data_IF_525067017348
#
_entry.id   IF_525067017348
#
_cell.length_a   1.000
_cell.length_b   1.000
_cell.length_c   1.000
_cell.angle_alpha   90.00
_cell.angle_beta   90.00
_cell.angle_gamma   90.00
#
_symmetry.space_group_name_H-M   'P 1'
#
loop_
_entity.id
_entity.type
_entity.pdbx_description
1 polymer ?
#
# COMPACT_ATOMS: atom_id res chain seq x y z
N UNK A 1 42.54 19.22 26.09
CA UNK A 1 41.88 19.99 25.07
C UNK A 1 41.08 18.67 23.96
N UNK A 2 41.86 17.74 23.64
CA UNK A 2 41.11 17.10 23.01
C UNK A 2 40.02 15.96 23.45
N UNK A 3 39.87 15.22 24.78
CA UNK A 3 38.79 15.52 25.08
C UNK A 3 37.55 15.90 24.85
N UNK A 4 37.16 16.95 25.09
CA UNK A 4 36.10 18.25 24.97
C UNK A 4 35.59 17.62 23.46
N UNK A 5 36.24 17.50 22.32
CA UNK A 5 35.66 17.53 21.31
C UNK A 5 35.15 15.97 21.21
N UNK A 6 35.68 14.73 21.65
CA UNK A 6 35.09 13.96 21.34
C UNK A 6 33.78 13.46 21.95
N UNK A 7 33.45 14.78 23.15
CA UNK A 7 32.42 14.36 23.85
C UNK A 7 30.95 14.74 22.83
N UNK A 8 31.36 15.88 22.36
CA UNK A 8 30.60 16.67 21.49
C UNK A 8 30.32 16.47 20.71
N UNK A 9 31.52 15.26 19.88
CA UNK A 9 30.94 14.49 18.53
C UNK A 9 30.28 13.07 18.74
N UNK A 10 30.36 12.68 19.82
CA UNK A 10 29.85 11.53 20.22
C UNK A 10 28.35 11.79 20.54
N UNK A 11 27.93 13.18 21.67
CA UNK A 11 26.12 13.70 20.92
C UNK A 11 25.39 14.10 20.11
N UNK A 12 26.66 14.12 19.28
CA UNK A 12 26.02 14.74 17.95
C UNK A 12 25.75 13.69 17.10
N UNK A 13 26.66 12.63 17.27
CA UNK A 13 26.05 11.19 16.21
C UNK A 13 24.87 10.49 17.28
N UNK A 14 24.91 10.64 18.22
CA UNK A 14 23.90 10.21 19.35
C UNK A 14 22.40 11.10 18.94
N UNK A 15 22.16 12.03 18.62
CA UNK A 15 21.35 12.39 18.43
C UNK A 15 21.06 12.42 17.07
N UNK A 16 22.08 12.47 16.02
CA UNK A 16 21.61 11.91 14.32
C UNK A 16 21.10 10.17 14.61
N UNK A 17 21.40 9.75 15.80
CA UNK A 17 20.70 8.16 15.72
C UNK A 17 19.31 8.19 16.03
N UNK A 18 19.28 9.23 16.77
CA UNK A 18 17.74 9.27 17.18
C UNK A 18 16.93 10.16 16.27
N UNK A 19 17.15 10.72 15.73
CA UNK A 19 16.54 11.52 14.32
C UNK A 19 15.95 10.39 13.26
N UNK A 20 17.15 9.64 13.19
CA UNK A 20 16.63 8.49 11.94
C UNK A 20 15.91 7.40 12.09
N UNK A 21 15.50 7.63 14.43
CA UNK A 21 14.62 6.36 14.63
C UNK A 21 13.20 6.86 14.64
N UNK A 22 13.02 8.39 14.58
CA UNK A 22 11.58 8.64 14.07
C UNK A 22 10.83 8.94 12.48
N UNK A 23 11.21 7.78 12.02
CA UNK A 23 10.56 7.64 10.54
C UNK A 23 9.93 6.28 10.71
N UNK A 24 8.60 6.35 12.04
CA UNK A 24 7.78 5.39 12.43
C UNK A 24 6.72 6.03 10.66
N UNK A 25 6.63 4.64 10.53
CA UNK A 25 5.57 4.38 9.66
C UNK A 25 4.02 5.47 10.30
N UNK A 26 4.36 6.22 9.63
CA UNK A 26 2.60 6.84 10.32
C UNK A 26 1.19 6.59 9.86
N UNK A 27 0.61 5.64 10.77
CA UNK A 27 -0.30 5.05 10.43
C UNK A 27 -1.16 6.45 9.78
N UNK A 28 -2.29 5.67 8.47
CA UNK A 28 -2.94 6.56 8.17
C UNK A 28 -4.24 7.28 8.79
N UNK A 29 -4.21 8.69 8.61
CA UNK A 29 -6.05 8.94 9.72
C UNK A 29 -6.75 8.60 9.41
N UNK A 30 -7.53 8.50 9.72
CA UNK A 30 -9.34 7.56 10.21
C UNK A 30 -10.21 8.77 9.39
N UNK A 31 -9.89 9.31 8.79
CA UNK A 31 -11.02 11.15 8.26
C UNK A 31 -11.13 10.59 6.03
N UNK A 32 -12.44 11.21 5.94
CA UNK A 32 -12.71 10.88 4.41
C UNK A 32 -12.82 9.56 3.96
N UNK A 33 -12.48 9.34 3.48
CA UNK A 33 -12.22 7.59 2.58
C UNK A 33 -11.64 6.79 3.51
N UNK A 34 -10.59 6.96 4.53
CA UNK A 34 -10.14 6.29 5.80
C UNK A 34 -10.97 5.91 6.51
N UNK A 35 -11.61 6.55 6.81
CA UNK A 35 -12.70 6.42 7.73
C UNK A 35 -13.52 4.51 7.58
N UNK A 36 -13.22 3.92 6.47
CA UNK A 36 -13.84 2.68 6.35
C UNK A 36 -13.00 1.87 6.04
N UNK A 37 -12.06 2.10 6.07
CA UNK A 37 -10.29 1.13 5.77
C UNK A 37 -10.26 0.05 6.96
N UNK A 38 -9.99 -0.85 6.51
CA UNK A 38 -9.71 -2.54 7.73
C UNK A 38 -8.18 -1.47 7.49
N UNK A 39 -7.44 -1.47 7.48
CA UNK A 39 -5.73 -0.86 7.89
C UNK A 39 -5.67 0.01 7.68
N UNK A 40 -4.77 0.45 8.86
CA UNK A 40 -4.47 1.89 8.99
C UNK A 40 -3.22 1.89 8.83
N UNK A 41 -2.27 0.88 8.74
CA UNK A 41 -0.59 0.80 8.39
C UNK A 41 -0.14 -0.12 7.08
N UNK A 42 0.78 -0.22 7.35
CA UNK A 42 1.76 -0.87 6.03
C UNK A 42 1.69 -2.41 7.19
N UNK A 43 1.74 -3.25 6.35
CA UNK A 43 1.08 -4.41 6.96
C UNK A 43 1.56 -5.61 6.00
N UNK A 44 2.21 -6.86 6.26
CA UNK A 44 2.76 -7.82 5.98
C UNK A 44 1.73 -8.98 6.02
N UNK A 45 1.23 -10.12 4.73
CA UNK A 45 0.85 -10.58 4.72
C UNK A 45 0.92 -12.10 3.81
N UNK A 46 0.72 -13.13 4.32
CA UNK A 46 0.77 -14.38 3.55
C UNK A 46 1.80 -15.08 3.95
N UNK A 47 2.10 -16.51 3.56
CA UNK A 47 3.59 -17.10 3.31
C UNK A 47 4.18 -17.96 2.63
N UNK A 48 3.59 -17.26 0.68
CA UNK A 48 4.20 -17.68 0.23
C UNK A 48 5.57 -17.95 -0.73
N UNK A 49 5.56 -18.14 -1.36
CA UNK A 49 7.52 -18.15 -2.21
C UNK A 49 7.34 -16.90 -2.58
N UNK A 50 6.17 -16.32 -3.65
CA UNK A 50 6.60 -15.31 -4.35
C UNK A 50 6.09 -13.52 -3.36
N UNK A 51 6.79 -12.75 -3.64
CA UNK A 51 6.67 -11.38 -2.66
C UNK A 51 6.45 -10.38 -3.35
N UNK A 52 5.25 -9.83 -3.45
CA UNK A 52 4.91 -8.55 -4.27
C UNK A 52 4.20 -7.82 -3.35
N UNK A 53 4.26 -6.17 -3.36
CA UNK A 53 3.79 -4.81 -3.03
C UNK A 53 2.64 -4.20 -3.44
N UNK A 54 1.95 -4.40 -2.75
CA UNK A 54 0.71 -3.49 -3.28
C UNK A 54 0.26 -2.00 -2.49
N UNK A 55 0.16 -1.17 -3.10
CA UNK A 55 0.14 0.48 -2.68
C UNK A 55 -1.39 0.63 -2.72
N UNK A 56 -2.05 1.26 -1.62
CA UNK A 56 -3.31 1.36 -1.60
C UNK A 56 -3.40 3.08 -1.73
N UNK A 57 -3.57 3.92 -2.71
CA UNK A 57 -3.85 5.22 -2.56
C UNK A 57 -5.49 5.39 -2.89
N UNK A 58 -5.53 6.38 -1.80
CA UNK A 58 -7.24 7.31 -1.55
C UNK A 58 -6.73 8.42 -1.22
N UNK A 59 -7.18 9.60 -1.67
CA UNK A 59 -7.24 11.13 -1.16
C UNK A 59 -5.51 11.33 -1.39
N UNK A 60 -5.11 11.84 0.05
CA UNK A 60 -3.50 11.98 -0.51
C UNK A 60 -2.86 11.49 0.45
N UNK A 61 -3.51 10.14 1.24
CA UNK A 61 -2.89 8.96 2.23
C UNK A 61 -2.39 7.65 0.86
N UNK A 62 -1.42 7.31 1.20
CA UNK A 62 -1.32 5.80 0.81
C UNK A 62 -0.45 4.33 1.89
N UNK A 63 -1.13 3.32 1.91
CA UNK A 63 -0.63 2.17 2.60
C UNK A 63 -0.12 1.69 1.25
N UNK A 64 1.14 0.67 1.75
CA UNK A 64 1.74 -0.61 0.95
C UNK A 64 1.51 -1.46 2.21
N UNK A 65 1.41 -2.70 1.41
CA UNK A 65 0.85 -4.12 1.38
C UNK A 65 2.30 -5.09 0.89
N UNK A 66 2.39 -5.86 1.70
CA UNK A 66 3.44 -6.92 1.10
C UNK A 66 3.21 -7.94 1.46
N UNK A 67 2.98 -8.46 0.47
CA UNK A 67 2.09 -9.94 0.16
C UNK A 67 2.81 -11.00 -0.67
N UNK A 68 3.06 -12.27 0.71
CA UNK A 68 3.64 -13.05 0.29
C UNK A 68 2.55 -14.47 -0.55
N UNK A 69 2.89 -14.74 -1.73
CA UNK A 69 1.44 -15.33 -2.22
C UNK A 69 2.64 -16.64 -3.05
N UNK A 70 1.52 -18.11 -3.00
CA UNK A 70 1.70 -18.81 -4.28
C UNK A 70 0.70 -18.73 -5.23
N UNK A 71 -0.22 -17.79 -5.17
CA UNK A 71 -1.64 -17.93 -6.35
C UNK A 71 -0.96 -17.51 -7.36
N UNK A 72 -1.66 -17.77 -8.71
CA UNK A 72 -1.20 -17.42 -10.24
C UNK A 72 -1.76 -16.05 -10.16
N UNK A 73 -2.55 -15.25 -9.56
CA UNK A 73 -3.02 -14.11 -10.36
C UNK A 73 -3.30 -13.38 -8.66
N UNK A 74 -2.65 -12.06 -9.39
CA UNK A 74 -3.16 -10.72 -8.13
C UNK A 74 -4.21 -10.85 -7.43
N UNK A 75 -5.52 -10.53 -8.23
CA UNK A 75 -6.91 -11.07 -7.87
C UNK A 75 -6.98 -11.89 -6.94
N UNK A 76 -6.60 -13.41 -6.80
CA UNK A 76 -6.52 -14.50 -5.28
C UNK A 76 -5.84 -13.96 -4.79
N UNK A 77 -4.94 -12.99 -4.88
CA UNK A 77 -3.52 -13.26 -3.63
C UNK A 77 -4.66 -12.16 -2.71
N UNK A 78 -4.80 -10.68 -3.32
CA UNK A 78 -5.70 -10.17 -2.67
C UNK A 78 -7.40 -10.20 -1.54
N UNK A 79 -8.05 -11.38 -2.82
CA UNK A 79 -9.08 -11.57 -2.09
C UNK A 79 -8.60 -12.65 -1.02
N UNK A 80 -7.95 -13.46 -1.35
CA UNK A 80 -7.44 -14.51 0.16
C UNK A 80 -7.00 -13.97 1.21
N UNK A 81 -6.73 -12.56 1.60
CA UNK A 81 -6.51 -11.41 2.70
C UNK A 81 -7.65 -10.81 2.61
N UNK A 82 -9.30 -10.64 2.18
CA UNK A 82 -10.07 -9.67 2.21
C UNK A 82 -9.54 -8.59 1.72
N UNK A 83 -8.39 -7.99 0.95
CA UNK A 83 -7.99 -6.42 0.37
C UNK A 83 -9.09 -6.14 -0.62
N UNK A 84 -10.05 -6.67 -0.97
CA UNK A 84 -10.63 -6.11 -2.24
C UNK A 84 -12.20 -7.04 -2.13
N UNK A 85 -13.01 -6.07 -2.83
CA UNK A 85 -14.28 -6.67 -2.92
C UNK A 85 -14.57 -6.31 -4.77
N UNK A 86 -14.69 -7.10 -5.09
CA UNK A 86 -15.44 -7.30 -6.43
C UNK A 86 -16.65 -6.83 -7.13
N UNK A 87 -17.22 -6.38 -8.28
CA UNK A 87 -18.52 -6.97 -8.73
C UNK A 87 -18.08 -6.79 -9.96
N UNK A 88 -18.39 -8.00 -10.79
CA UNK A 88 -18.37 -8.38 -12.50
C UNK A 88 -16.94 -8.30 -12.76
N UNK A 89 -16.09 -8.58 -12.20
CA UNK A 89 -14.80 -8.84 -12.31
C UNK A 89 -14.10 -7.17 -12.01
N UNK A 90 -14.98 -6.19 -11.78
CA UNK A 90 -14.62 -4.96 -11.52
C UNK A 90 -14.42 -4.60 -9.86
N UNK A 91 -13.39 -4.46 -9.75
CA UNK A 91 -13.01 -3.88 -8.06
C UNK A 91 -13.44 -2.53 -7.70
N UNK A 92 -14.60 -3.02 -6.65
CA UNK A 92 -15.19 -2.02 -6.13
C UNK A 92 -14.68 -1.39 -4.83
N UNK A 93 -14.07 -2.56 -4.06
CA UNK A 93 -13.26 -1.92 -2.68
C UNK A 93 -12.06 -2.28 -2.85
N UNK A 94 -11.47 -1.24 -2.00
CA UNK A 94 -9.74 -1.50 -1.74
C UNK A 94 -9.68 -1.35 -0.45
N UNK A 95 -9.29 -2.17 0.50
CA UNK A 95 -9.33 -2.00 1.74
C UNK A 95 -10.16 -1.75 2.82
N UNK A 96 -11.43 -2.08 2.26
CA UNK A 96 -13.14 -1.62 3.28
C UNK A 96 -12.94 -0.42 2.22
N UNK A 97 -12.13 0.55 1.89
CA UNK A 97 -12.75 1.81 0.46
C UNK A 97 -13.44 1.71 -0.41
N UNK A 98 -14.91 1.87 -0.11
CA UNK A 98 -15.58 1.80 -1.90
C UNK A 98 -15.49 2.90 -2.27
N UNK A 99 -15.27 2.33 -3.78
CA UNK A 99 -15.24 3.63 -5.45
C UNK A 99 -16.70 3.59 -6.19
N UNK A 100 -16.98 4.73 -5.71
CA UNK A 100 -18.68 4.61 -6.07
C UNK A 100 -19.12 5.13 -7.75
N UNK A 101 -19.00 4.52 -9.16
CA UNK A 101 -19.04 5.36 -10.01
C UNK A 101 -20.52 6.28 -10.47
N UNK A 102 -21.40 5.75 -9.37
CA UNK A 102 -22.84 6.53 -9.69
C UNK A 102 -22.35 7.70 -8.96
N UNK A 103 -21.64 7.66 -8.03
CA UNK A 103 -22.32 9.04 -7.18
C UNK A 103 -20.45 9.67 -7.09
N UNK A 104 -20.17 10.44 -8.23
CA UNK A 104 -18.91 10.81 -7.96
C UNK A 104 -18.38 10.38 -9.31
N UNK A 105 -18.25 9.55 -9.79
CA UNK A 105 -17.62 8.32 -11.04
C UNK A 105 -16.46 7.90 -10.30
N UNK A 106 -16.22 7.75 -9.02
CA UNK A 106 -14.97 6.97 -8.62
C UNK A 106 -14.93 6.04 -8.63
N UNK A 107 -13.07 5.44 -9.10
CA UNK A 107 -13.10 4.06 -9.18
C UNK A 107 -11.56 3.89 -9.01
N UNK A 108 -11.37 2.40 -9.05
CA UNK A 108 -10.02 1.88 -8.32
C UNK A 108 -9.02 1.96 -9.97
N UNK A 109 -8.14 3.05 -10.02
CA UNK A 109 -7.04 2.41 -11.38
C UNK A 109 -5.52 1.76 -10.96
N UNK A 110 -5.69 0.62 -11.74
CA UNK A 110 -4.79 -0.37 -11.36
C UNK A 110 -3.71 0.19 -11.86
N UNK A 111 -2.33 -0.37 -11.33
CA UNK A 111 -1.34 0.17 -12.26
C UNK A 111 0.28 -0.95 -11.73
N UNK A 112 0.91 -1.39 -12.43
CA UNK A 112 1.70 -2.22 -12.40
C UNK A 112 3.21 -1.55 -12.82
N UNK A 113 3.95 -1.45 -11.56
CA UNK A 113 5.48 -0.80 -12.06
C UNK A 113 4.99 1.00 -12.52
N UNK A 114 3.87 1.41 -11.83
CA UNK A 114 3.85 2.36 -12.38
C UNK A 114 2.86 2.61 -13.55
N UNK A 115 2.83 1.61 -14.48
CA UNK A 115 2.33 1.78 -15.80
C UNK A 115 0.69 1.08 -15.60
N UNK A 116 -0.88 1.92 -16.18
CA UNK A 116 -1.57 1.50 -16.11
C UNK A 116 -1.98 0.24 -17.13
N UNK A 117 -2.81 -0.89 -16.25
CA UNK A 117 -2.91 -2.43 -16.49
C UNK A 117 -3.87 -1.96 -17.05
N UNK A 118 -4.65 -2.60 -18.43
CA UNK A 118 -5.87 -2.48 -19.07
C UNK A 118 -6.31 -3.88 -18.82
N UNK A 119 -5.81 -4.83 -18.27
CA UNK A 119 -6.65 -6.13 -17.30
C UNK A 119 -6.85 -5.79 -16.29
N UNK A 120 -7.49 -6.55 -15.95
CA UNK A 120 -8.06 -6.69 -14.01
C UNK A 120 -7.16 -6.83 -13.69
N UNK A 121 -7.39 -7.10 -12.15
CA UNK A 121 -6.71 -7.86 -11.25
C UNK A 121 -6.38 -9.81 -11.62
N UNK A 122 -7.72 -10.00 -11.54
CA UNK A 122 -7.95 -10.93 -12.16
C UNK A 122 -6.89 -11.66 -12.84
N UNK A 123 -6.65 -11.02 -14.02
CA UNK A 123 -5.80 -11.46 -15.06
C UNK A 123 -4.22 -11.08 -15.07
N UNK A 124 -4.17 -10.91 -14.35
CA UNK A 124 -2.45 -10.12 -13.86
C UNK A 124 -1.97 -11.18 -12.79
N UNK A 125 -1.10 -12.10 -13.82
CA UNK A 125 0.02 -12.69 -13.23
C UNK A 125 0.69 -12.32 -12.74
N UNK A 126 0.56 -13.27 -11.30
CA UNK A 126 1.95 -12.54 -10.37
C UNK A 126 3.64 -12.89 -10.95
N UNK A 127 4.30 -11.68 -10.91
CA UNK A 127 6.13 -11.91 -11.03
C UNK A 127 6.20 -11.75 -9.50
N UNK A 128 7.38 -12.42 -8.88
CA UNK A 128 8.29 -11.73 -7.42
C UNK A 128 8.73 -10.64 -8.23
N UNK A 129 8.93 -10.26 -6.84
CA UNK A 129 9.43 -8.42 -6.85
C UNK A 129 8.50 -7.54 -7.39
N UNK A 130 7.35 -7.96 -8.06
CA UNK A 130 6.58 -6.42 -8.78
C UNK A 130 5.78 -5.68 -7.29
N UNK A 131 5.93 -4.38 -8.25
CA UNK A 131 4.96 -3.60 -7.62
C UNK A 131 3.88 -3.24 -7.97
N UNK A 132 2.65 -3.38 -7.36
CA UNK A 132 1.26 -2.69 -7.91
C UNK A 132 0.35 -1.51 -7.06
N UNK A 133 -0.43 -0.90 -7.96
CA UNK A 133 -1.19 -0.39 -7.37
C UNK A 133 -2.62 -0.15 -7.82
N UNK A 134 -3.39 0.25 -6.75
CA UNK A 134 -4.80 0.64 -6.67
C UNK A 134 -4.57 2.02 -6.16
N UNK A 135 -5.31 3.03 -6.69
CA UNK A 135 -5.37 4.54 -6.47
C UNK A 135 -7.01 4.63 -7.05
N UNK A 136 -7.60 5.16 -5.65
CA UNK A 136 -9.03 5.93 -6.29
C UNK A 136 -8.96 7.36 -6.89
N UNK A 137 -9.71 7.19 -7.81
CA UNK A 137 -9.70 8.45 -8.96
C UNK A 137 -11.13 8.27 -8.86
N UNK A 138 -11.41 9.93 -9.99
CA UNK A 138 -13.05 10.46 -10.14
C UNK A 138 -12.48 10.58 -11.47
N UNK A 139 -13.32 10.19 -12.70
CA UNK A 139 -13.82 10.73 -14.16
C UNK A 139 -12.42 9.56 -14.45
N UNK A 140 -12.43 10.39 -15.55
CA UNK A 140 -11.09 9.92 -16.65
C UNK A 140 -10.10 10.89 -17.32
#
# INVERSE_FOLDING_TARGET
>A
MKKTNLHRLLALLLAILAACALTACADVEKTGDWESATHVRDEEFGTGTKTVTLKVTAEEQTLTFTIHTDKATLGEALKEHDLIVENNGLVTTVNGIYANWDDGQWWWCFTKNGEMMLAGVNEAEITDGVQYELTKKSGF
#
